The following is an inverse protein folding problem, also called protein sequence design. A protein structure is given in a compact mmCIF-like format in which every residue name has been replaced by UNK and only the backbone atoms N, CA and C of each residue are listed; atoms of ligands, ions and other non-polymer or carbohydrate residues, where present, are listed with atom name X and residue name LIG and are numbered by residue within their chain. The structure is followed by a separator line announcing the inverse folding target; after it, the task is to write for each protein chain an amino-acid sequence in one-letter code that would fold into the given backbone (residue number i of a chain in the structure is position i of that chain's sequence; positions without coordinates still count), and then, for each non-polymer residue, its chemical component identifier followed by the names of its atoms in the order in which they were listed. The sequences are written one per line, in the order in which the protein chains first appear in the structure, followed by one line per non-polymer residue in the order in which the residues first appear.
data_IF_742095969339
#
_entry.id   IF_742095969339
#
_cell.length_a   1.000
_cell.length_b   1.000
_cell.length_c   1.000
_cell.angle_alpha   90.00
_cell.angle_beta   90.00
_cell.angle_gamma   90.00
#
_symmetry.space_group_name_H-M   'P 1'
#
loop_
_entity.id
_entity.type
_entity.pdbx_description
1 polymer ?
#
# COMPACT_ATOMS: atom_id res chain seq x y z
N UNK A 1 35.29 20.03 -16.21
CA UNK A 1 35.10 18.74 -17.21
C UNK A 1 34.09 18.75 -16.59
N UNK A 2 32.71 18.30 -16.78
CA UNK A 2 31.84 18.00 -15.65
C UNK A 2 32.08 16.30 -15.80
N UNK A 3 31.49 15.44 -14.53
CA UNK A 3 31.62 14.16 -14.43
C UNK A 3 30.15 13.75 -13.96
N UNK A 4 29.19 13.34 -15.30
CA UNK A 4 28.19 13.07 -15.39
C UNK A 4 28.20 11.42 -15.23
N UNK A 5 27.47 10.82 -14.29
CA UNK A 5 27.44 8.95 -14.11
C UNK A 5 26.95 8.86 -15.60
N UNK A 6 27.86 7.72 -15.58
CA UNK A 6 27.45 7.10 -16.72
C UNK A 6 26.11 6.35 -16.33
N UNK A 7 25.54 5.82 -17.94
CA UNK A 7 24.38 4.47 -17.39
C UNK A 7 24.73 3.44 -16.83
N UNK A 8 25.91 3.09 -16.82
CA UNK A 8 25.98 1.75 -16.16
C UNK A 8 26.75 2.41 -14.99
N UNK A 9 26.99 3.11 -14.55
CA UNK A 9 27.02 3.85 -13.03
C UNK A 9 26.05 4.08 -11.95
N UNK A 10 24.50 4.65 -13.03
CA UNK A 10 23.34 4.61 -12.43
C UNK A 10 22.80 2.84 -12.56
N UNK A 11 22.99 2.15 -13.36
CA UNK A 11 22.64 0.53 -13.76
C UNK A 11 23.31 0.14 -11.86
N UNK A 12 24.45 0.49 -12.06
CA UNK A 12 25.18 -0.66 -10.84
C UNK A 12 24.46 0.12 -9.92
N UNK A 13 24.60 1.59 -9.53
CA UNK A 13 23.48 2.01 -8.03
C UNK A 13 22.46 1.71 -7.93
N UNK A 14 21.79 0.94 -9.02
CA UNK A 14 20.35 0.68 -9.09
C UNK A 14 20.54 -0.92 -8.47
N UNK A 15 21.74 -1.62 -8.75
CA UNK A 15 21.59 -2.88 -7.92
C UNK A 15 21.90 -3.12 -6.67
N UNK A 16 23.16 -2.15 -6.79
CA UNK A 16 23.74 -2.07 -5.30
C UNK A 16 22.31 -1.39 -4.13
N UNK A 17 21.44 -1.15 -4.38
CA UNK A 17 20.03 -0.42 -3.71
C UNK A 17 19.02 -1.41 -3.49
N UNK A 18 19.50 -2.67 -3.97
CA UNK A 18 18.60 -4.07 -3.67
C UNK A 18 19.38 -4.88 -3.00
N UNK A 19 19.63 -4.64 -2.03
CA UNK A 19 20.76 -5.88 -1.06
C UNK A 19 20.19 -7.25 -0.79
N UNK A 20 18.86 -6.81 -0.46
CA UNK A 20 17.89 -8.20 -0.10
C UNK A 20 17.36 -8.74 -1.11
N UNK A 21 17.25 -8.58 -2.44
CA UNK A 21 17.08 -9.36 -3.52
C UNK A 21 17.42 -10.84 -3.48
N UNK A 22 16.57 -11.60 -2.60
CA UNK A 22 17.75 -13.32 -2.56
C UNK A 22 16.71 -13.84 -3.92
N UNK A 23 16.84 -14.46 -4.82
CA UNK A 23 16.13 -14.95 -5.70
C UNK A 23 15.73 -16.06 -5.61
N UNK A 24 16.31 -17.24 -4.32
CA UNK A 24 15.79 -17.95 -3.78
C UNK A 24 14.41 -17.92 -2.95
N UNK A 25 14.42 -16.92 -2.55
CA UNK A 25 12.88 -16.10 -1.98
C UNK A 25 11.20 -16.36 -3.01
N UNK A 26 11.92 -16.28 -4.18
CA UNK A 26 10.82 -16.59 -5.10
C UNK A 26 9.48 -17.08 -4.75
N UNK A 27 8.36 -16.52 -5.38
CA UNK A 27 7.08 -17.04 -4.99
C UNK A 27 7.16 -18.32 -6.02
N UNK A 28 6.37 -19.10 -5.03
CA UNK A 28 6.16 -19.75 -6.33
C UNK A 28 4.26 -20.00 -6.21
N UNK A 29 4.34 -19.35 -7.66
CA UNK A 29 3.36 -19.33 -8.06
C UNK A 29 1.93 -20.67 -9.03
N UNK A 30 1.11 -21.02 -7.97
CA UNK A 30 0.30 -22.69 -8.74
C UNK A 30 -0.94 -22.12 -8.99
N UNK A 31 -1.24 -22.13 -10.43
CA UNK A 31 -2.88 -21.66 -10.79
C UNK A 31 -3.84 -23.18 -11.03
N UNK A 32 -3.12 -24.49 -10.43
CA UNK A 32 -3.95 -25.11 -10.28
C UNK A 32 -4.88 -24.73 -8.25
N UNK A 33 -4.07 -24.23 -7.75
CA UNK A 33 -4.68 -23.62 -6.50
C UNK A 33 -5.79 -23.12 -6.57
N UNK A 34 -7.15 -23.33 -5.57
CA UNK A 34 -7.82 -22.09 -5.65
C UNK A 34 -7.54 -20.89 -5.36
N UNK A 35 -8.69 -20.06 -6.39
CA UNK A 35 -8.39 -18.59 -6.14
C UNK A 35 -8.73 -17.95 -5.23
N UNK A 36 -9.07 -18.39 -4.28
CA UNK A 36 -9.00 -17.91 -2.90
C UNK A 36 -8.84 -19.19 -1.59
N UNK A 37 -8.01 -18.71 -0.45
CA UNK A 37 -7.91 -20.14 0.28
C UNK A 37 -8.49 -20.56 1.44
N UNK A 38 -9.62 -20.08 1.13
CA UNK A 38 -10.97 -19.67 2.27
C UNK A 38 -11.95 -20.07 1.64
N UNK A 39 -12.15 -19.99 0.41
CA UNK A 39 -13.17 -20.11 -0.56
C UNK A 39 -12.67 -21.08 -1.95
N UNK A 40 -12.82 -22.53 -0.98
CA UNK A 40 -12.20 -23.11 -2.24
C UNK A 40 -13.28 -23.77 -2.97
N UNK A 41 -14.43 -23.89 -2.81
CA UNK A 41 -15.79 -24.01 -3.75
C UNK A 41 -15.64 -23.03 -4.76
N UNK A 42 -15.71 -23.29 -5.68
CA UNK A 42 -16.12 -22.66 -7.02
C UNK A 42 -17.65 -21.67 -7.36
N UNK A 43 -18.36 -22.29 -6.77
CA UNK A 43 -19.87 -21.98 -6.83
C UNK A 43 -20.16 -20.87 -5.89
N UNK A 44 -19.62 -20.80 -4.48
CA UNK A 44 -19.72 -20.05 -3.72
C UNK A 44 -18.80 -19.01 -4.57
N UNK A 45 -17.31 -18.70 -4.28
CA UNK A 45 -16.62 -18.48 -5.24
C UNK A 45 -16.81 -17.61 -6.10
N UNK A 46 -17.75 -17.94 -7.25
CA UNK A 46 -18.35 -17.16 -8.08
C UNK A 46 -19.20 -16.13 -7.88
N UNK A 47 -20.29 -16.58 -6.95
CA UNK A 47 -21.09 -15.94 -6.50
C UNK A 47 -20.53 -14.70 -5.66
N UNK A 48 -19.32 -15.03 -4.67
CA UNK A 48 -18.55 -13.89 -3.61
C UNK A 48 -18.00 -13.02 -5.17
N UNK A 49 -17.16 -13.07 -6.03
CA UNK A 49 -16.47 -12.57 -6.38
C UNK A 49 -17.45 -11.82 -7.65
N UNK A 50 -18.83 -12.34 -8.26
CA UNK A 50 -19.34 -11.69 -9.15
C UNK A 50 -20.06 -10.25 -8.06
N UNK A 51 -20.72 -10.04 -6.61
CA UNK A 51 -20.77 -9.23 -5.66
C UNK A 51 -19.78 -8.30 -6.17
N UNK A 52 -18.56 -8.66 -5.30
CA UNK A 52 -17.46 -7.61 -5.18
C UNK A 52 -17.29 -6.88 -6.53
N UNK A 53 -17.01 -7.60 -7.89
CA UNK A 53 -17.09 -6.99 -9.25
C UNK A 53 -18.06 -5.71 -8.94
N UNK A 54 -19.45 -6.27 -8.64
CA UNK A 54 -20.52 -5.13 -9.16
C UNK A 54 -19.90 -3.72 -8.16
N UNK A 55 -19.12 -4.17 -6.53
CA UNK A 55 -19.19 -2.78 -6.10
C UNK A 55 -17.51 -2.20 -6.73
N UNK A 56 -16.79 -3.07 -7.48
CA UNK A 56 -15.45 -2.30 -7.76
C UNK A 56 -16.11 -1.46 -8.79
N UNK A 57 -16.99 -2.15 -9.95
CA UNK A 57 -17.42 -1.68 -10.90
C UNK A 57 -18.51 -0.22 -10.56
N UNK A 58 -18.91 -0.01 -9.45
CA UNK A 58 -19.11 1.02 -8.59
C UNK A 58 -18.42 2.09 -8.54
N UNK A 59 -17.59 1.88 -8.21
CA UNK A 59 -15.99 2.72 -7.84
C UNK A 59 -15.63 3.16 -9.03
N UNK A 60 -15.24 2.44 -10.02
CA UNK A 60 -14.54 2.89 -11.26
C UNK A 60 -15.42 3.52 -11.92
N UNK A 61 -16.89 3.59 -11.88
CA UNK A 61 -17.76 4.65 -12.55
C UNK A 61 -17.47 5.95 -11.80
N UNK A 62 -17.56 5.92 -10.27
CA UNK A 62 -17.64 7.24 -9.59
C UNK A 62 -16.28 7.71 -9.93
N UNK A 63 -15.32 7.23 -10.46
CA UNK A 63 -13.81 7.48 -10.53
C UNK A 63 -13.79 8.16 -12.11
N UNK A 64 -14.62 7.57 -12.99
CA UNK A 64 -14.56 8.24 -14.48
C UNK A 64 -14.98 9.71 -14.24
N UNK A 65 -16.30 9.54 -13.40
CA UNK A 65 -17.39 10.59 -13.08
C UNK A 65 -16.07 11.79 -12.80
N UNK A 66 -15.08 11.84 -11.32
CA UNK A 66 -14.36 12.67 -11.14
C UNK A 66 -13.39 12.82 -11.93
N UNK A 67 -12.97 11.83 -12.80
CA UNK A 67 -11.87 12.86 -13.81
C UNK A 67 -12.71 13.32 -15.08
N UNK A 68 -13.84 13.02 -15.69
CA UNK A 68 -14.50 14.17 -16.39
C UNK A 68 -15.04 15.34 -15.97
N UNK A 69 -15.33 15.38 -14.44
CA UNK A 69 -15.31 16.55 -14.37
C UNK A 69 -14.25 17.40 -13.94
N UNK A 70 -13.84 18.35 -14.57
CA UNK A 70 -12.92 19.41 -14.68
C UNK A 70 -12.97 19.92 -12.86
N UNK A 71 -11.92 19.23 -12.71
CA UNK A 71 -10.81 18.67 -11.45
C UNK A 71 -11.38 20.46 -10.39
N UNK A 72 -12.64 20.51 -9.46
CA UNK A 72 -12.65 21.97 -8.75
C UNK A 72 -13.89 21.46 -7.24
N UNK A 73 -14.79 20.29 -7.40
CA UNK A 73 -15.57 19.84 -6.59
C UNK A 73 -15.51 18.55 -6.15
N UNK A 74 -15.46 18.23 -4.47
CA UNK A 74 -15.87 17.39 -4.07
C UNK A 74 -17.65 17.22 -4.47
N UNK A 75 -17.91 16.80 -5.13
CA UNK A 75 -19.02 16.17 -5.17
C UNK A 75 -19.84 15.63 -3.96
N UNK A 76 -20.96 15.94 -3.23
CA UNK A 76 -21.22 14.89 -2.61
C UNK A 76 -21.39 13.41 -2.99
N UNK A 77 -22.21 13.79 -4.48
CA UNK A 77 -22.84 12.42 -5.17
C UNK A 77 -21.95 11.66 -4.44
N UNK A 78 -20.41 11.65 -5.11
CA UNK A 78 -19.53 11.22 -5.25
C UNK A 78 -19.06 10.37 -3.36
N UNK A 79 -18.88 10.90 -2.49
CA UNK A 79 -18.57 10.79 -1.38
C UNK A 79 -19.37 9.92 -1.09
N UNK A 80 -20.67 9.95 -1.19
CA UNK A 80 -22.01 9.23 -0.63
C UNK A 80 -21.65 7.82 -1.40
N UNK A 81 -21.69 7.80 -2.92
CA UNK A 81 -21.21 6.57 -3.62
C UNK A 81 -20.30 5.78 -2.76
N UNK A 82 -18.93 6.42 -2.59
CA UNK A 82 -17.85 6.08 -2.02
C UNK A 82 -18.47 5.22 -0.49
N UNK A 83 -19.23 6.06 0.62
CA UNK A 83 -19.18 5.58 1.47
C UNK A 83 -20.35 4.26 1.28
N UNK A 84 -21.23 4.11 0.32
CA UNK A 84 -22.11 3.80 -0.17
C UNK A 84 -21.39 1.84 -0.87
N UNK A 85 -20.53 1.92 -1.58
CA UNK A 85 -19.53 1.06 -1.76
C UNK A 85 -18.59 0.71 -0.42
N UNK A 86 -17.98 1.04 0.16
CA UNK A 86 -17.55 0.99 1.67
C UNK A 86 -18.88 -0.08 2.70
N UNK A 87 -19.99 0.69 2.80
CA UNK A 87 -20.81 -0.04 2.97
C UNK A 87 -21.43 -2.00 2.66
N UNK A 88 -21.36 -1.99 1.40
CA UNK A 88 -21.70 -3.51 0.65
C UNK A 88 -20.22 -4.08 0.70
N UNK A 89 -19.12 -3.14 0.82
CA UNK A 89 -17.72 -4.20 1.23
C UNK A 89 -18.01 -4.59 2.82
N UNK A 90 -18.68 -4.14 3.36
CA UNK A 90 -18.73 -4.42 4.65
C UNK A 90 -19.62 -5.12 5.16
N UNK A 91 -20.74 -5.64 4.18
CA UNK A 91 -22.37 -6.08 4.08
C UNK A 91 -21.20 -7.61 3.67
N UNK A 92 -20.25 -7.68 2.65
CA UNK A 92 -19.80 -8.85 1.64
C UNK A 92 -19.15 -9.80 2.73
N UNK A 93 -17.84 -8.69 3.61
CA UNK A 93 -17.21 -8.68 4.53
C UNK A 93 -17.95 -9.88 5.91
N UNK A 94 -18.90 -9.37 6.24
CA UNK A 94 -19.91 -10.03 7.20
C UNK A 94 -20.35 -11.56 7.29
N UNK A 95 -20.68 -11.36 5.81
CA UNK A 95 -21.15 -12.78 5.36
C UNK A 95 -19.98 -13.31 4.82
N UNK A 96 -18.60 -13.14 4.83
CA UNK A 96 -17.64 -13.92 4.26
C UNK A 96 -16.48 -13.52 5.23
N UNK A 97 -16.33 -13.23 6.11
CA UNK A 97 -15.51 -13.20 7.19
C UNK A 97 -14.02 -13.32 6.47
N UNK A 98 -13.80 -14.44 5.99
CA UNK A 98 -12.33 -14.55 5.60
C UNK A 98 -12.03 -14.34 4.09
N UNK A 99 -12.87 -13.53 3.31
CA UNK A 99 -12.86 -13.39 2.06
C UNK A 99 -11.88 -12.02 2.09
N UNK A 100 -10.63 -12.39 1.79
CA UNK A 100 -9.46 -11.65 1.63
C UNK A 100 -9.59 -10.09 0.37
N UNK A 101 -9.86 -10.58 -0.63
CA UNK A 101 -10.01 -9.46 -1.48
C UNK A 101 -11.00 -8.10 -1.21
N UNK A 102 -12.21 -8.52 -0.57
CA UNK A 102 -13.50 -7.55 -0.29
C UNK A 102 -12.42 -6.75 1.08
N UNK A 103 -11.86 -7.23 1.81
CA UNK A 103 -11.55 -6.40 2.82
C UNK A 103 -10.03 -5.09 2.22
N UNK A 104 -9.23 -5.82 1.22
CA UNK A 104 -8.21 -4.82 0.68
C UNK A 104 -9.09 -3.92 -0.18
N UNK A 105 -10.03 -4.24 -0.98
CA UNK A 105 -10.93 -3.28 -1.71
C UNK A 105 -11.56 -2.31 -0.57
N UNK A 106 -12.19 -2.64 0.30
CA UNK A 106 -12.79 -1.90 1.67
C UNK A 106 -11.36 -1.00 2.01
N UNK A 107 -10.32 -1.38 2.45
CA UNK A 107 -9.16 -0.29 2.63
C UNK A 107 -8.59 0.76 1.75
N UNK A 108 -8.92 0.10 0.21
CA UNK A 108 -8.71 0.53 -0.98
C UNK A 108 -9.47 2.14 -0.91
N UNK A 109 -11.17 1.61 -0.61
CA UNK A 109 -11.73 2.28 -0.69
C UNK A 109 -11.72 3.83 0.41
N UNK A 110 -11.88 3.29 1.57
CA UNK A 110 -11.38 4.32 2.76
C UNK A 110 -10.30 5.23 2.58
N UNK A 111 -9.06 4.70 1.71
CA UNK A 111 -7.76 5.42 1.54
C UNK A 111 -8.18 6.61 -0.14
N UNK A 112 -9.43 6.07 -0.55
CA UNK A 112 -9.77 6.97 -1.37
C UNK A 112 -10.61 7.94 -0.85
N UNK A 113 -11.09 8.22 -0.31
CA UNK A 113 -12.26 8.84 0.99
C UNK A 113 -11.22 9.60 1.57
N UNK A 114 -10.28 9.29 2.11
CA UNK A 114 -9.50 10.03 3.86
C UNK A 114 -8.37 10.41 3.45
N UNK A 115 -8.20 9.64 2.06
CA UNK A 115 -6.30 10.09 2.11
C UNK A 115 -5.54 8.79 2.58
N UNK A 116 -4.11 9.02 2.14
CA UNK A 116 -2.86 7.69 2.72
C UNK A 116 -2.23 8.68 4.10
N UNK A 117 -3.13 9.73 4.42
CA UNK A 117 -2.53 10.44 6.07
C UNK A 117 -3.30 10.08 6.62
N UNK A 118 -4.47 9.31 6.80
CA UNK A 118 -5.71 8.60 7.51
C UNK A 118 -5.09 8.28 9.04
N UNK A 119 -3.60 8.34 9.24
CA UNK A 119 -3.40 7.91 10.36
C UNK A 119 -2.89 9.19 11.34
N UNK A 120 -2.86 9.95 10.46
CA UNK A 120 -2.23 11.20 11.56
C UNK A 120 -3.33 12.38 11.33
N UNK A 121 -3.38 13.84 12.31
CA UNK A 121 -4.28 14.65 12.10
C UNK A 121 -4.01 15.34 10.65
N UNK A 122 -3.22 15.42 10.01
CA UNK A 122 -2.76 16.09 8.80
C UNK A 122 -3.93 16.04 7.74
N UNK A 123 -3.87 17.00 7.39
CA UNK A 123 -4.93 16.75 5.90
C UNK A 123 -4.27 16.18 4.37
N UNK A 124 -4.89 14.99 3.98
CA UNK A 124 -4.34 14.65 2.80
C UNK A 124 -4.66 15.53 1.61
N UNK A 125 -4.22 16.33 0.87
CA UNK A 125 -4.62 16.80 -0.57
C UNK A 125 -5.40 16.00 -0.92
N UNK A 126 -5.18 14.66 -1.59
CA UNK A 126 -5.80 13.60 -2.51
C UNK A 126 -6.83 13.39 -1.78
N UNK A 127 -7.08 13.30 -0.46
CA UNK A 127 -8.38 13.03 0.13
C UNK A 127 -10.08 13.51 -1.02
N UNK A 128 -10.71 12.84 -0.54
CA UNK A 128 -12.37 13.37 -1.10
C UNK A 128 -12.81 13.86 -0.22
N UNK A 129 -12.92 13.70 1.14
CA UNK A 129 -13.81 14.38 2.33
C UNK A 129 -12.13 15.01 3.15
N UNK A 130 -12.33 16.20 3.03
CA UNK A 130 -11.26 16.99 3.68
C UNK A 130 -11.44 17.40 5.08
N UNK A 131 -12.87 17.64 4.83
CA UNK A 131 -13.36 18.22 6.45
C UNK A 131 -13.96 17.24 7.53
N UNK A 132 -13.35 16.00 7.34
CA UNK A 132 -13.89 14.78 8.14
C UNK A 132 -13.24 14.88 9.82
N UNK A 133 -14.46 14.68 10.46
CA UNK A 133 -13.92 14.54 11.87
C UNK A 133 -12.93 13.41 12.35
N UNK A 134 -12.57 14.17 13.54
CA UNK A 134 -10.90 13.16 13.94
C UNK A 134 -11.86 11.98 14.61
N UNK A 135 -12.96 11.34 14.67
CA UNK A 135 -13.75 10.14 15.16
C UNK A 135 -13.86 10.00 14.13
N UNK A 136 -14.25 10.50 12.61
CA UNK A 136 -14.57 9.41 11.91
C UNK A 136 -13.08 9.10 10.79
N UNK A 137 -12.28 9.95 11.02
CA UNK A 137 -11.00 9.40 10.30
C UNK A 137 -10.42 8.28 11.31
N UNK A 138 -10.80 8.32 12.13
CA UNK A 138 -9.95 7.26 13.53
C UNK A 138 -10.70 6.08 12.95
N UNK A 139 -12.07 5.72 12.93
CA UNK A 139 -12.89 4.63 12.58
C UNK A 139 -12.55 4.28 11.25
N UNK A 140 -12.19 4.88 10.03
CA UNK A 140 -12.31 4.60 9.00
C UNK A 140 -10.07 4.09 9.07
N UNK A 141 -9.25 4.89 9.44
CA UNK A 141 -7.98 4.60 9.71
C UNK A 141 -7.97 2.68 10.26
N UNK A 142 -8.72 2.52 11.63
CA UNK A 142 -8.80 1.62 12.76
C UNK A 142 -9.29 0.62 10.99
N UNK A 143 -9.98 0.72 10.73
CA UNK A 143 -11.13 -0.05 9.65
C UNK A 143 -9.79 -0.26 8.52
N UNK A 144 -9.53 0.04 7.88
CA UNK A 144 -8.41 -0.24 7.00
C UNK A 144 -7.36 -0.55 7.40
N UNK A 145 -7.03 -0.43 8.50
CA UNK A 145 -5.76 -0.89 9.28
C UNK A 145 -5.91 -2.61 9.33
N UNK A 146 -7.13 -2.87 10.37
CA UNK A 146 -7.60 -4.53 10.60
C UNK A 146 -8.15 -5.21 8.98
N UNK A 147 -8.21 -4.62 7.86
CA UNK A 147 -8.83 -5.38 6.89
C UNK A 147 -7.29 -5.48 6.10
N UNK A 148 -6.46 -4.87 6.32
CA UNK A 148 -5.47 -4.60 5.45
C UNK A 148 -4.41 -5.86 6.64
N UNK A 149 -4.37 -5.78 7.87
CA UNK A 149 -3.70 -7.02 8.74
C UNK A 149 -4.47 -8.33 8.57
N UNK A 150 -5.75 -8.30 8.32
CA UNK A 150 -6.89 -9.37 8.02
C UNK A 150 -6.65 -9.86 6.78
N UNK A 151 -6.60 -9.16 5.56
CA UNK A 151 -6.02 -10.02 4.19
C UNK A 151 -4.64 -10.24 3.88
N UNK A 152 -3.90 -9.47 4.62
CA UNK A 152 -2.68 -10.24 4.32
C UNK A 152 -2.59 -11.50 5.64
N UNK A 153 -2.84 -11.88 6.62
CA UNK A 153 -2.65 -12.85 7.41
C UNK A 153 -3.85 -13.89 6.55
N UNK A 154 -4.74 -14.04 6.34
CA UNK A 154 -5.33 -15.14 4.97
C UNK A 154 -4.57 -15.29 3.98
N UNK A 155 -4.04 -14.54 3.51
CA UNK A 155 -3.29 -14.92 2.28
C UNK A 155 -1.79 -15.24 2.04
N UNK A 156 -1.24 -15.32 3.17
CA UNK A 156 0.13 -14.81 3.46
C UNK A 156 0.48 -16.63 3.72
N UNK A 157 1.38 -17.40 2.81
CA UNK A 157 1.34 -19.11 3.08
C UNK A 157 2.00 -19.23 4.69
N UNK A 158 2.09 -20.16 4.92
CA UNK A 158 1.94 -20.81 5.86
C UNK A 158 3.85 -21.54 6.11
N UNK A 159 4.15 -21.38 4.80
CA UNK A 159 5.80 -21.84 4.40
C UNK A 159 6.50 -20.91 3.91
N UNK A 160 7.28 -20.61 4.00
CA UNK A 160 8.43 -19.80 2.86
C UNK A 160 8.06 -19.85 1.90
N UNK A 161 8.17 -21.58 1.50
CA UNK A 161 8.38 -22.29 0.46
C UNK A 161 6.71 -22.70 0.03
N UNK A 162 5.53 -22.00 0.45
CA UNK A 162 4.27 -22.29 0.25
C UNK A 162 4.06 -21.43 -1.04
N UNK A 163 3.05 -22.50 -1.86
CA UNK A 163 2.88 -21.76 -3.50
C UNK A 163 1.81 -20.94 -2.92
N UNK A 164 1.46 -20.04 -3.72
CA UNK A 164 -0.10 -18.93 -3.70
C UNK A 164 -0.37 -18.99 -5.32
N UNK A 165 -1.84 -19.37 -5.17
CA UNK A 165 -2.87 -18.83 -6.44
C UNK A 165 -1.98 -17.13 -7.15
N UNK A 166 -2.37 -17.48 -8.15
CA UNK A 166 -1.74 -16.14 -8.87
C UNK A 166 -3.27 -15.27 -9.04
N UNK A 167 -4.63 -15.03 -8.21
CA UNK A 167 -5.26 -14.41 -7.58
C UNK A 167 -4.92 -13.89 -6.07
N UNK A 168 -4.59 -15.09 -5.23
CA UNK A 168 -4.10 -14.81 -3.84
C UNK A 168 -2.91 -13.98 -3.88
N UNK A 169 -2.14 -14.26 -4.99
CA UNK A 169 -0.81 -13.42 -5.14
C UNK A 169 -1.06 -12.00 -4.93
N UNK A 170 -1.79 -11.76 -6.39
CA UNK A 170 -1.57 -10.58 -6.63
C UNK A 170 -2.67 -10.16 -5.43
N UNK A 171 -4.18 -10.23 -4.81
CA UNK A 171 -4.53 -9.31 -3.57
C UNK A 171 -3.63 -9.25 -2.56
N UNK A 172 -2.41 -10.22 -2.04
CA UNK A 172 -1.65 -9.99 -1.23
C UNK A 172 -0.52 -9.03 -1.17
N UNK A 173 -0.05 -9.09 -2.93
CA UNK A 173 0.50 -8.16 -3.24
C UNK A 173 0.01 -6.57 -2.96
N UNK A 174 -0.96 -6.47 -3.77
CA UNK A 174 -1.94 -5.05 -2.94
C UNK A 174 -1.84 -4.69 -1.60
N UNK A 175 -2.36 -5.92 -0.64
CA UNK A 175 -2.27 -5.56 0.28
C UNK A 175 -1.25 -4.80 0.93
N UNK A 176 -0.23 -5.81 1.09
CA UNK A 176 1.19 -4.83 1.43
C UNK A 176 1.29 -3.58 0.79
N UNK A 177 1.05 -3.39 -0.39
CA UNK A 177 1.60 -2.12 -1.22
C UNK A 177 0.35 -1.03 -0.06
N UNK A 178 -0.79 -1.70 -0.12
CA UNK A 178 -1.69 -0.77 0.90
C UNK A 178 -1.35 -0.04 2.08
N UNK A 179 -0.72 -1.05 2.80
CA UNK A 179 -0.28 -1.13 4.78
C UNK A 179 0.67 -0.07 3.91
N UNK A 180 1.84 -0.67 3.11
CA UNK A 180 3.25 -0.05 3.24
C UNK A 180 2.91 1.58 2.87
N UNK A 181 1.67 2.22 1.92
CA UNK A 181 1.29 3.63 1.86
C UNK A 181 0.90 4.44 2.63
N UNK A 182 0.27 3.65 3.52
CA UNK A 182 -0.05 4.32 5.37
C UNK A 182 0.87 4.53 5.94
N UNK A 183 1.81 3.91 6.38
CA UNK A 183 3.16 3.36 6.80
C UNK A 183 4.08 5.03 5.91
N UNK A 184 3.92 4.79 4.80
CA UNK A 184 5.14 6.05 4.32
C UNK A 184 4.66 7.18 4.22
N UNK A 185 3.44 7.02 4.08
CA UNK A 185 2.66 8.49 4.66
C UNK A 185 2.49 9.09 5.98
N UNK A 186 1.97 8.09 6.68
CA UNK A 186 2.75 8.43 7.97
C UNK A 186 4.19 9.08 8.14
N UNK A 187 4.97 8.09 8.11
CA UNK A 187 6.80 8.48 8.22
C UNK A 187 6.57 9.97 7.76
N UNK A 188 6.27 9.95 6.19
CA UNK A 188 6.69 11.39 5.66
C UNK A 188 5.79 12.38 6.58
N UNK A 189 4.67 12.13 7.16
CA UNK A 189 3.93 13.45 7.29
C UNK A 189 4.04 13.21 9.49
N UNK A 190 4.56 12.76 9.69
CA UNK A 190 5.41 12.45 11.44
C UNK A 190 6.02 13.94 12.05
N UNK A 191 5.37 14.79 12.16
CA UNK A 191 5.11 15.82 13.34
C UNK A 191 5.09 15.08 14.81
N UNK A 192 5.98 15.59 15.53
CA UNK A 192 5.57 14.99 16.91
C UNK A 192 4.34 14.90 17.60
N UNK A 193 2.93 15.15 16.59
CA UNK A 193 1.90 15.18 17.38
C UNK A 193 1.03 13.73 17.34
N UNK A 194 -0.03 13.46 17.82
CA UNK A 194 -0.52 12.11 17.97
C UNK A 194 -0.94 11.47 17.01
N UNK A 195 -0.43 10.16 17.13
CA UNK A 195 -1.02 9.16 16.07
C UNK A 195 -2.40 8.65 16.63
N UNK A 196 -3.70 8.84 15.97
CA UNK A 196 -5.15 8.54 15.96
C UNK A 196 -5.34 6.83 15.85
N UNK A 197 -4.61 5.75 16.83
CA UNK A 197 -4.42 4.51 16.18
C UNK A 197 -5.05 4.18 17.00
N UNK A 198 -6.07 4.06 18.32
CA UNK A 198 -6.81 3.45 18.97
C UNK A 198 -5.15 2.50 20.26
N UNK A 199 -5.65 1.26 20.56
CA UNK A 199 -5.14 0.23 20.69
C UNK A 199 -3.67 -0.58 20.08
N UNK A 200 -3.73 -0.22 18.87
CA UNK A 200 -2.80 -0.79 17.71
C UNK A 200 -1.78 -0.68 18.31
N UNK A 201 -0.57 -1.57 18.38
CA UNK A 201 0.96 -1.54 18.41
C UNK A 201 1.92 -0.11 17.48
N UNK A 202 1.10 0.34 16.68
CA UNK A 202 1.55 1.23 15.74
C UNK A 202 1.59 2.50 16.35
N UNK A 203 1.00 2.41 17.53
CA UNK A 203 0.88 3.77 18.34
C UNK A 203 2.33 4.62 19.14
N UNK A 204 3.05 3.19 19.47
CA UNK A 204 4.41 3.26 19.96
C UNK A 204 5.71 3.55 19.20
N UNK A 205 5.05 3.67 17.76
CA UNK A 205 6.13 3.62 16.96
C UNK A 205 6.28 5.34 16.45
N UNK A 206 7.50 5.23 16.26
CA UNK A 206 8.59 6.60 15.85
C UNK A 206 8.18 6.61 14.27
N UNK A 207 9.12 7.99 13.65
CA UNK A 207 9.28 8.44 12.55
C UNK A 207 9.75 6.55 11.48
N UNK A 208 11.49 6.19 12.33
CA UNK A 208 12.20 5.59 11.57
C UNK A 208 11.30 4.12 11.52
N UNK A 209 10.06 3.73 12.56
CA UNK A 209 9.85 2.52 12.81
C UNK A 209 8.61 2.66 11.71
N UNK A 210 8.00 3.69 11.54
CA UNK A 210 6.60 3.84 10.03
C UNK A 210 7.86 3.83 8.90
N UNK A 211 9.06 4.21 8.46
CA UNK A 211 9.77 4.33 7.15
C UNK A 211 10.45 2.32 7.17
N UNK A 212 10.64 1.88 8.14
CA UNK A 212 11.20 0.64 8.53
C UNK A 212 9.72 -0.40 7.80
N UNK A 213 8.88 -0.07 8.27
CA UNK A 213 7.33 -1.05 7.87
C UNK A 213 6.98 -0.49 6.66
N UNK A 214 7.17 0.39 6.76
CA UNK A 214 6.78 0.56 4.73
C UNK A 214 7.93 0.13 3.79
N UNK A 215 9.20 0.16 4.41
CA UNK A 215 10.13 -0.52 3.50
C UNK A 215 9.80 -1.91 3.42
N UNK A 216 9.78 -2.49 4.34
CA UNK A 216 9.60 -4.03 4.44
C UNK A 216 8.14 -4.23 3.85
N UNK A 217 7.07 -3.82 4.25
CA UNK A 217 5.97 -4.16 3.12
C UNK A 217 5.82 -3.43 1.98
N UNK A 218 6.59 -2.37 1.21
CA UNK A 218 6.93 -2.55 -0.50
C UNK A 218 7.70 -3.34 -0.71
N UNK A 219 8.65 -4.46 0.02
CA UNK A 219 9.29 -4.81 -0.54
C UNK A 219 8.52 -6.70 -0.59
N UNK A 220 7.69 -6.94 0.22
CA UNK A 220 6.67 -7.97 0.61
C UNK A 220 5.83 -7.54 -0.85
N UNK A 221 5.16 -6.50 -1.19
CA UNK A 221 4.47 -5.89 -1.88
C UNK A 221 5.32 -6.32 -3.81
N UNK A 222 6.39 -5.88 -3.60
CA UNK A 222 7.14 -6.27 -4.85
C UNK A 222 7.49 -7.97 -4.88
N UNK A 223 8.15 -8.40 -3.83
CA UNK A 223 7.90 -10.07 -3.86
C UNK A 223 7.02 -10.86 -4.25
N UNK A 224 5.35 -10.10 -4.35
CA UNK A 224 4.41 -11.03 -5.30
C UNK A 224 4.00 -10.07 -6.58
N UNK A 225 4.88 -9.37 -6.94
CA UNK A 225 4.52 -8.99 -8.37
C UNK A 225 4.32 -7.51 -8.46
N UNK A 226 4.21 -6.57 -7.21
CA UNK A 226 4.04 -5.28 -7.26
C UNK A 226 5.43 -4.51 -7.83
N UNK A 227 5.56 -4.11 -9.37
CA UNK A 227 6.59 -2.93 -9.66
C UNK A 227 6.82 -1.79 -8.65
N UNK A 228 5.36 -1.06 -9.03
CA UNK A 228 5.67 0.00 -8.15
C UNK A 228 6.10 -0.03 -6.41
N UNK A 229 5.86 -1.39 -5.75
CA UNK A 229 6.13 -1.20 -4.28
C UNK A 229 7.60 -1.27 -4.17
N UNK A 230 8.02 -2.28 -5.49
CA UNK A 230 9.31 -2.96 -5.60
C UNK A 230 10.50 -1.89 -6.02
N UNK A 231 9.93 -1.06 -6.82
CA UNK A 231 10.62 0.46 -6.89
C UNK A 231 10.37 1.24 -5.23
N UNK A 232 9.75 1.22 -4.52
CA UNK A 232 9.16 1.95 -3.61
C UNK A 232 10.17 1.67 -2.37
N UNK A 233 10.03 -0.12 -2.44
CA UNK A 233 11.08 -1.10 -1.03
C UNK A 233 12.30 -0.14 -1.31
N UNK A 234 13.10 0.23 -2.18
CA UNK A 234 14.58 0.64 -2.12
C UNK A 234 14.24 2.12 -2.16
N UNK A 235 13.55 2.85 -2.40
CA UNK A 235 13.54 4.29 -2.02
C UNK A 235 13.27 4.66 -0.63
N UNK A 236 12.52 4.11 0.03
CA UNK A 236 12.12 3.77 1.91
C UNK A 236 13.00 3.07 2.38
N UNK A 237 13.95 1.62 1.66
CA UNK A 237 14.77 1.61 2.91
C UNK A 237 15.60 2.28 3.51
N UNK A 238 15.92 2.40 4.96
CA UNK A 238 16.95 3.58 6.01
C UNK A 238 18.03 3.10 5.43
N UNK A 239 18.39 1.76 5.53
CA UNK A 239 19.82 1.32 5.15
C UNK A 239 20.33 1.80 3.82
N UNK A 240 19.81 1.72 2.62
CA UNK A 240 19.97 2.23 1.34
C UNK A 240 19.85 3.68 1.21
N UNK A 241 19.31 4.53 1.89
CA UNK A 241 19.30 5.91 2.36
C UNK A 241 20.52 6.07 2.66
N UNK A 242 20.98 5.98 4.30
CA UNK A 242 21.98 5.96 4.68
C UNK A 242 23.63 5.94 3.99
N UNK A 243 23.92 4.01 3.38
CA UNK A 243 24.43 3.76 1.87
C UNK A 243 24.51 4.90 0.94
N UNK A 244 23.47 5.42 0.26
CA UNK A 244 23.54 7.02 -0.45
C UNK A 244 23.82 7.77 -0.04
N UNK A 245 23.67 8.09 1.36
CA UNK A 245 23.78 9.21 1.71
C UNK A 245 25.79 9.14 1.81
N UNK A 246 26.09 8.39 2.69
CA UNK A 246 28.09 8.32 2.67
C UNK A 246 28.44 8.03 1.25
N UNK A 247 27.71 7.30 0.09
CA UNK A 247 28.54 7.42 -0.94
C UNK A 247 28.65 8.90 -1.43
N UNK A 248 27.03 9.61 -1.45
CA UNK A 248 27.21 10.79 -2.16
C UNK A 248 28.43 11.68 -1.50
N UNK A 249 28.56 11.97 -0.15
CA UNK A 249 29.44 12.57 0.50
C UNK A 249 30.55 12.41 0.57
N UNK A 250 31.12 11.21 0.17
CA UNK A 250 32.35 10.43 -0.91
C UNK A 250 32.42 11.24 -1.59
N UNK A 251 31.38 10.94 -2.91
CA UNK A 251 31.94 11.53 -4.17
C UNK A 251 31.82 12.89 -4.13
N UNK A 252 31.23 14.07 -3.21
CA UNK A 252 31.36 15.52 -3.19
C UNK A 252 32.87 15.49 -2.53
N UNK A 253 33.50 15.12 -1.75
CA UNK A 253 34.69 15.03 -1.44
C UNK A 253 35.99 14.82 -2.19
N UNK A 254 35.48 13.69 -2.95
CA UNK A 254 36.45 13.74 -4.14
C UNK A 254 36.38 14.36 -5.56
N UNK A 255 35.23 14.66 -5.97
CA UNK A 255 35.01 15.79 -6.98
C UNK A 255 34.45 16.80 -7.00
N UNK A 256 34.41 17.29 -5.83
CA UNK A 256 33.85 19.01 -5.12
C UNK A 256 32.50 19.26 -5.94
N UNK A 257 31.84 20.26 -5.09
CA UNK A 257 30.42 20.55 -5.30
C UNK A 257 29.68 21.18 -6.37
N UNK A 258 30.02 20.39 -7.55
CA UNK A 258 29.49 20.78 -8.76
C UNK A 258 28.02 19.66 -9.13
N UNK A 259 28.06 19.09 -7.90
CA UNK A 259 26.61 17.97 -7.88
C UNK A 259 25.32 18.72 -7.34
N UNK A 260 25.44 19.97 -7.00
CA UNK A 260 23.82 20.56 -6.33
C UNK A 260 23.17 20.58 -8.05
N UNK A 261 22.57 19.26 -7.47
CA UNK A 261 21.20 19.74 -8.77
C UNK A 261 20.63 18.78 -9.56
N UNK A 262 20.34 17.37 -9.21
CA UNK A 262 19.59 16.62 -9.73
C UNK A 262 18.94 15.31 -8.90
#
# INVERSE_FOLDING_TARGET
MEALLSRRDEHVLDKIRDPESNPMTAVLVDASLPKDPAITDMAVYERVSKREKEIILSMQQLEMQLAGVKAAKTTPDAVQGYKTCISRLGDLISDFPQYASARNNRAQALRRLYGNAILVETADPQALVRDASAAEKSEAAMTAMADLDKAISLLTPRSLFGSISPVAGKTLSLAHTQRAALYHMTAKCFAAGRLDLGDRQERGWDKIDFEAAASRDFALGGRYGNEIAKGLAVATNPTAKLCGQIVREAMKKEYGPAFEGV
#
